data_IF_444963705797
#
_entry.id   IF_444963705797
#
_cell.length_a   1.000
_cell.length_b   1.000
_cell.length_c   1.000
_cell.angle_alpha   90.00
_cell.angle_beta   90.00
_cell.angle_gamma   90.00
#
_symmetry.space_group_name_H-M   'P 1'
#
loop_
_entity.id
_entity.type
_entity.pdbx_description
1 polymer ?
#
# COMPACT_ATOMS: atom_id res chain seq x y z
N UNK A 1 3.85 3.39 17.54
CA UNK A 1 4.11 4.67 17.67
C UNK A 1 4.47 4.78 15.74
N UNK A 2 5.50 3.99 15.45
CA UNK A 2 5.16 4.42 13.55
C UNK A 2 4.45 3.81 13.19
N UNK A 3 3.67 2.88 12.98
CA UNK A 3 2.09 2.60 12.09
C UNK A 3 0.87 3.81 12.73
N UNK A 4 1.22 4.74 13.45
CA UNK A 4 -0.14 5.83 13.80
C UNK A 4 0.22 6.58 13.15
N UNK A 5 1.82 7.21 12.79
CA UNK A 5 2.25 8.14 12.21
C UNK A 5 2.04 8.14 10.69
N UNK A 6 2.03 6.96 10.06
CA UNK A 6 2.21 6.24 8.87
C UNK A 6 0.59 6.00 8.46
N UNK A 7 0.24 5.90 9.70
CA UNK A 7 -1.58 5.77 9.35
C UNK A 7 -2.01 7.40 9.09
N UNK A 8 -1.57 8.53 10.10
CA UNK A 8 -1.81 9.73 9.79
C UNK A 8 -1.76 10.55 8.03
N UNK A 9 -0.14 9.98 7.99
CA UNK A 9 0.50 10.06 6.54
C UNK A 9 -0.69 10.01 5.50
N UNK A 10 -1.34 8.55 5.59
CA UNK A 10 -2.48 8.48 4.39
C UNK A 10 -3.38 8.04 3.90
N UNK A 11 -3.83 8.51 5.77
CA UNK A 11 -5.40 9.65 5.65
C UNK A 11 -5.33 10.87 4.79
N UNK A 12 -3.97 11.71 4.14
CA UNK A 12 -3.92 12.26 2.94
C UNK A 12 -4.36 12.05 1.38
N UNK A 13 -5.10 12.61 0.88
CA UNK A 13 -5.35 12.11 -0.51
C UNK A 13 -4.50 11.56 -1.53
N UNK A 14 -4.13 10.18 -1.47
CA UNK A 14 -3.23 10.28 -2.58
C UNK A 14 -2.94 9.15 -3.10
N UNK A 15 -2.12 8.50 -4.26
CA UNK A 15 -2.80 7.58 -5.56
C UNK A 15 -2.77 5.87 -4.99
N UNK A 16 -3.32 5.10 -5.62
CA UNK A 16 -3.82 3.54 -5.32
C UNK A 16 -2.80 2.85 -4.56
N UNK A 17 -2.94 2.62 -3.73
CA UNK A 17 -2.00 1.93 -2.42
C UNK A 17 -1.28 2.79 -1.60
N UNK A 18 -1.73 4.18 -1.68
CA UNK A 18 -0.89 5.02 -0.67
C UNK A 18 0.30 5.53 -1.12
N UNK A 19 0.88 5.23 -2.13
CA UNK A 19 2.35 5.11 -2.85
C UNK A 19 2.78 6.62 -2.48
N UNK A 20 4.03 6.76 -1.86
CA UNK A 20 4.88 7.82 -1.69
C UNK A 20 4.66 8.43 -0.32
N UNK A 21 2.83 8.34 0.44
CA UNK A 21 3.06 8.50 1.67
C UNK A 21 3.17 7.63 2.75
N UNK A 22 2.86 6.60 2.15
CA UNK A 22 3.66 5.29 3.76
C UNK A 22 5.24 5.68 3.36
N UNK A 23 5.60 5.72 2.35
CA UNK A 23 7.17 5.77 2.76
C UNK A 23 7.26 7.03 3.02
N UNK A 24 7.11 8.21 3.14
CA UNK A 24 7.07 9.70 3.35
C UNK A 24 7.32 9.26 4.95
N UNK A 25 5.88 8.68 5.52
CA UNK A 25 5.71 8.84 6.55
C UNK A 25 6.49 7.68 7.52
N UNK A 26 7.02 6.74 6.90
CA UNK A 26 7.52 5.81 6.94
C UNK A 26 8.92 6.48 7.71
N UNK A 27 9.67 7.14 6.67
CA UNK A 27 10.54 7.56 7.02
C UNK A 27 10.77 8.48 8.22
N UNK A 28 9.47 9.64 7.71
CA UNK A 28 9.54 10.51 9.27
C UNK A 28 9.05 10.14 10.37
N UNK A 29 8.67 8.71 10.31
CA UNK A 29 8.42 8.27 11.94
C UNK A 29 9.35 7.60 12.44
N UNK A 30 9.99 6.82 11.58
CA UNK A 30 11.66 6.26 11.74
C UNK A 30 12.98 7.68 12.08
N UNK A 31 13.01 8.55 11.52
CA UNK A 31 13.31 9.74 11.94
C UNK A 31 13.57 10.15 13.50
N UNK A 32 12.44 9.98 13.74
CA UNK A 32 11.76 10.53 15.14
C UNK A 32 12.84 9.64 16.30
N UNK A 33 13.46 8.33 15.86
CA UNK A 33 13.99 7.16 16.29
C UNK A 33 15.35 7.57 16.51
N UNK A 34 16.27 8.59 15.52
CA UNK A 34 17.27 8.85 15.07
C UNK A 34 17.71 7.23 14.35
N UNK A 35 16.85 6.80 13.50
CA UNK A 35 17.64 5.98 12.41
C UNK A 35 17.80 6.77 10.70
N UNK A 36 18.79 6.38 10.46
CA UNK A 36 19.27 6.54 9.01
C UNK A 36 18.27 7.06 8.30
N UNK A 37 18.31 7.98 7.27
CA UNK A 37 16.80 7.89 6.03
C UNK A 37 16.87 6.96 5.25
N UNK A 38 18.40 6.67 5.13
CA UNK A 38 18.54 5.66 3.61
C UNK A 38 18.29 4.04 4.70
N UNK A 39 18.52 4.24 5.44
CA UNK A 39 17.85 2.30 6.43
C UNK A 39 16.60 2.88 6.09
N UNK A 40 15.87 3.67 7.05
CA UNK A 40 14.49 4.03 6.90
C UNK A 40 13.44 3.71 5.53
N UNK A 41 14.35 4.35 4.38
CA UNK A 41 13.26 4.77 3.31
C UNK A 41 13.11 2.97 2.87
N UNK A 42 14.59 2.36 2.81
CA UNK A 42 14.77 0.97 2.38
C UNK A 42 13.52 0.02 3.40
N UNK A 43 13.72 0.46 4.59
CA UNK A 43 12.54 -0.42 5.34
C UNK A 43 10.93 -0.23 5.12
N UNK A 44 10.91 1.36 4.76
CA UNK A 44 9.29 1.54 4.72
C UNK A 44 9.17 0.89 3.32
N UNK A 45 9.81 1.07 2.55
CA UNK A 45 9.46 0.51 1.14
C UNK A 45 9.18 -1.31 0.70
N UNK A 46 10.28 -1.99 1.64
CA UNK A 46 10.32 -3.39 1.81
C UNK A 46 8.88 -3.64 2.40
N UNK A 47 8.88 -3.31 3.58
CA UNK A 47 7.35 -3.33 4.26
C UNK A 47 6.30 -3.11 3.81
N UNK A 48 6.30 -1.78 2.60
CA UNK A 48 5.14 -1.51 2.08
C UNK A 48 4.84 -2.74 0.66
N UNK A 49 5.92 -2.85 0.14
CA UNK A 49 5.78 -4.08 -0.74
C UNK A 49 5.25 -5.00 -0.23
N UNK A 50 6.09 -5.46 0.34
CA UNK A 50 5.39 -7.46 1.52
C UNK A 50 4.12 -6.84 1.85
N UNK A 51 3.33 -6.14 1.83
CA UNK A 51 2.32 -5.95 1.97
C UNK A 51 1.32 -5.52 0.99
N UNK A 52 1.70 -4.65 0.07
CA UNK A 52 0.60 -4.71 -1.23
C UNK A 52 0.97 -5.76 -1.74
N UNK A 53 2.20 -6.22 -2.30
CA UNK A 53 1.97 -7.45 -3.26
C UNK A 53 1.70 -8.68 -3.42
N UNK A 54 1.25 -9.27 -1.76
CA UNK A 54 0.36 -10.48 -1.72
C UNK A 54 -1.10 -10.32 -2.35
N UNK A 55 -1.50 -9.13 -1.60
CA UNK A 55 -2.94 -8.56 -1.59
C UNK A 55 -2.85 -8.19 -2.55
N UNK A 56 -2.45 -7.72 -3.81
CA UNK A 56 -2.63 -7.34 -5.25
C UNK A 56 -2.64 -8.85 -5.97
N UNK A 57 -1.93 -10.33 -5.69
CA UNK A 57 -1.60 -11.06 -5.96
C UNK A 57 -3.10 -11.60 -5.84
N UNK A 58 -3.22 -11.79 -4.75
CA UNK A 58 -4.60 -12.65 -3.93
C UNK A 58 -5.33 -12.02 -4.72
N UNK A 59 -5.86 -10.71 -5.16
CA UNK A 59 -7.08 -10.32 -5.53
C UNK A 59 -6.91 -10.40 -6.87
N UNK A 60 -6.11 -10.20 -7.51
CA UNK A 60 -6.03 -10.69 -9.25
C UNK A 60 -6.48 -12.12 -9.60
N UNK A 61 -5.98 -13.13 -8.64
CA UNK A 61 -5.97 -14.67 -8.64
C UNK A 61 -7.67 -14.96 -8.35
N UNK A 62 -8.12 -13.95 -7.41
CA UNK A 62 -9.56 -14.08 -7.01
C UNK A 62 -10.44 -13.29 -8.27
N UNK A 63 -9.71 -12.47 -9.33
CA UNK A 63 -10.37 -12.07 -10.62
C UNK A 63 -10.14 -12.59 -11.25
N UNK A 64 -9.57 -13.16 -11.64
CA UNK A 64 -9.29 -14.79 -12.46
C UNK A 64 -9.98 -15.95 -12.58
N UNK A 65 -10.45 -16.46 -11.30
CA UNK A 65 -11.01 -17.59 -10.63
C UNK A 65 -12.39 -17.25 -10.76
N UNK A 66 -12.96 -16.14 -10.09
CA UNK A 66 -14.58 -15.80 -10.11
C UNK A 66 -14.68 -15.09 -11.26
N UNK A 67 -13.57 -14.43 -12.30
CA UNK A 67 -14.07 -14.12 -13.50
C UNK A 67 -15.20 -13.55 -13.37
N UNK A 68 -14.95 -11.62 -13.45
CA UNK A 68 -15.65 -10.61 -13.47
C UNK A 68 -15.75 -10.55 -15.32
N UNK A 69 -16.65 -11.64 -15.55
CA UNK A 69 -16.86 -11.44 -16.99
C UNK A 69 -17.43 -10.20 -17.48
N UNK A 70 -16.66 -8.96 -17.54
CA UNK A 70 -17.49 -7.90 -17.59
C UNK A 70 -18.24 -7.41 -18.47
N UNK A 71 -18.43 -9.27 -20.02
CA UNK A 71 -19.87 -9.08 -20.82
C UNK A 71 -20.95 -9.71 -20.28
N UNK A 72 -20.93 -10.21 -18.49
CA UNK A 72 -22.10 -10.34 -18.39
C UNK A 72 -22.79 -9.57 -17.91
N UNK A 73 -22.34 -8.45 -17.47
CA UNK A 73 -22.75 -7.15 -16.55
C UNK A 73 -23.94 -6.86 -18.18
N UNK A 74 -23.53 -6.75 -19.28
CA UNK A 74 -24.11 -6.04 -19.96
C UNK A 74 -25.25 -6.56 -20.78
N UNK A 75 -26.08 -8.10 -20.30
CA UNK A 75 -27.08 -8.29 -20.59
C UNK A 75 -28.08 -8.44 -19.56
N UNK A 76 -28.16 -7.73 -18.68
CA UNK A 76 -29.02 -7.63 -17.64
C UNK A 76 -29.56 -6.15 -17.43
N UNK A 77 -30.02 -5.36 -18.81
CA UNK A 77 -30.62 -3.79 -18.67
C UNK A 77 -31.44 -3.84 -19.89
#
# INVERSE_FOLDING_TARGET
AVLIIICFSIALPSVPGFWGLWEAGGVFALSLFAIGSKEASGFALVSHAIQMFPVIIAGFVSAIVYGVNIRQIKYHS
#
